data_IF_317632087714
#
_entry.id   IF_317632087714
#
_cell.length_a   1.000
_cell.length_b   1.000
_cell.length_c   1.000
_cell.angle_alpha   90.00
_cell.angle_beta   90.00
_cell.angle_gamma   90.00
#
_symmetry.space_group_name_H-M   'P 1'
#
loop_
_entity.id
_entity.type
_entity.pdbx_description
1 polymer ?
#
# COMPACT_ATOMS: atom_id res chain seq x y z
N UNK A 1 8.32 6.79 -20.83
CA UNK A 1 7.80 7.85 -20.51
C UNK A 1 7.71 7.90 -19.00
N UNK A 2 8.36 8.71 -18.06
CA UNK A 2 8.04 8.72 -16.39
C UNK A 2 7.24 9.84 -16.32
N UNK A 3 6.07 9.73 -15.80
CA UNK A 3 5.53 11.08 -15.68
C UNK A 3 5.66 11.48 -13.67
N UNK A 4 5.80 12.61 -13.95
CA UNK A 4 5.88 12.48 -12.88
C UNK A 4 4.53 13.69 -12.20
N UNK A 5 3.84 13.05 -11.62
CA UNK A 5 2.51 13.65 -11.01
C UNK A 5 2.29 14.01 -9.32
N UNK A 6 1.79 15.14 -9.09
CA UNK A 6 1.24 15.06 -7.65
C UNK A 6 -0.29 14.58 -7.79
N UNK A 7 -0.48 13.82 -6.70
CA UNK A 7 -1.44 13.45 -6.37
C UNK A 7 -1.83 14.08 -4.66
N UNK A 8 -2.99 15.05 -4.40
CA UNK A 8 -3.25 15.53 -3.25
C UNK A 8 -4.63 15.02 -2.60
N UNK A 9 -5.08 14.65 -1.65
CA UNK A 9 -6.04 14.06 -1.09
C UNK A 9 -6.82 14.41 0.04
N UNK A 10 -7.43 14.91 0.40
CA UNK A 10 -8.11 15.15 1.90
C UNK A 10 -8.43 13.88 2.68
N UNK A 11 -7.75 13.78 4.21
CA UNK A 11 -8.01 12.99 4.74
C UNK A 11 -8.35 13.58 6.45
N UNK A 12 -9.47 13.15 6.80
CA UNK A 12 -9.91 13.25 8.49
C UNK A 12 -8.65 13.37 9.43
N UNK A 13 -7.29 12.80 9.15
CA UNK A 13 -6.66 12.53 9.88
C UNK A 13 -5.56 12.08 9.42
N UNK A 14 -4.35 12.54 10.31
CA UNK A 14 -3.00 11.83 9.76
C UNK A 14 -2.77 10.44 10.66
N UNK A 15 -3.24 9.76 10.83
CA UNK A 15 -3.65 8.40 11.36
C UNK A 15 -3.48 6.86 10.27
N UNK A 16 -3.23 6.46 10.62
CA UNK A 16 -3.03 5.21 9.56
C UNK A 16 -4.56 4.32 8.97
N UNK A 17 -5.37 4.63 10.21
CA UNK A 17 -6.71 4.59 9.62
C UNK A 17 -7.39 5.82 8.47
N UNK A 18 -7.05 6.89 8.69
CA UNK A 18 -6.71 7.80 7.78
C UNK A 18 -6.43 7.82 6.48
N UNK A 19 -4.98 7.30 6.57
CA UNK A 19 -4.17 6.68 5.15
C UNK A 19 -5.10 5.56 4.49
N UNK A 20 -5.05 4.64 4.94
CA UNK A 20 -5.08 3.18 4.32
C UNK A 20 -6.69 3.34 3.31
N UNK A 21 -7.93 4.40 3.50
CA UNK A 21 -8.97 4.32 2.44
C UNK A 21 -8.44 5.32 1.55
N UNK A 22 -7.29 6.86 1.47
CA UNK A 22 -6.44 7.26 1.20
C UNK A 22 -6.32 6.76 -0.32
N UNK A 23 -4.96 5.51 0.63
CA UNK A 23 -4.53 4.94 -0.59
C UNK A 23 -5.26 4.38 -1.46
N UNK A 24 -6.15 3.45 -0.88
CA UNK A 24 -7.44 2.81 -1.89
C UNK A 24 -7.61 3.85 -2.72
N UNK A 25 -8.17 4.51 -2.89
CA UNK A 25 -8.57 5.88 -3.74
C UNK A 25 -7.72 6.23 -4.51
N UNK A 26 -6.33 6.31 -4.22
CA UNK A 26 -5.34 6.57 -5.22
C UNK A 26 -5.18 5.10 -5.97
N UNK A 27 -4.75 4.26 -5.59
CA UNK A 27 -4.10 3.36 -6.53
C UNK A 27 -5.49 3.08 -7.28
N UNK A 28 -7.46 3.13 -6.76
CA UNK A 28 -7.85 2.69 -8.05
C UNK A 28 -8.17 3.75 -9.13
N UNK A 29 -7.69 5.27 -9.03
CA UNK A 29 -7.39 6.19 -10.26
C UNK A 29 -6.07 5.94 -10.61
N UNK A 30 -4.91 5.40 -9.73
CA UNK A 30 -3.90 5.29 -10.67
C UNK A 30 -3.36 4.29 -11.26
N UNK A 31 -3.71 3.35 -10.47
CA UNK A 31 -3.54 1.80 -10.33
C UNK A 31 -2.08 0.95 -9.38
N UNK A 32 -2.17 -0.14 -9.21
CA UNK A 32 -1.42 -0.08 -7.79
C UNK A 32 0.18 0.44 -8.20
N UNK A 33 0.91 0.50 -7.23
CA UNK A 33 2.08 1.26 -6.83
C UNK A 33 2.84 -0.20 -7.12
N UNK A 34 4.35 -0.05 -7.64
CA UNK A 34 5.42 -1.39 -7.55
C UNK A 34 6.09 -0.89 -6.03
N UNK A 35 6.30 0.15 -6.02
CA UNK A 35 7.23 0.67 -4.71
C UNK A 35 6.69 2.19 -4.07
N UNK A 36 6.35 2.45 -2.72
CA UNK A 36 6.01 3.92 -1.90
C UNK A 36 7.27 4.02 -1.40
N UNK A 37 7.75 5.06 -1.23
CA UNK A 37 8.23 5.79 -0.35
C UNK A 37 7.88 6.71 0.69
N UNK A 38 8.14 6.80 2.09
CA UNK A 38 7.78 7.48 2.86
C UNK A 38 8.97 8.01 3.68
N UNK A 39 8.91 9.14 4.53
CA UNK A 39 9.29 10.14 5.47
C UNK A 39 9.90 8.77 6.63
N UNK A 40 9.06 7.83 6.55
CA UNK A 40 9.30 6.43 7.97
C UNK A 40 8.74 7.10 9.19
N UNK A 41 7.75 8.20 8.99
CA UNK A 41 7.32 8.58 10.07
C UNK A 41 6.23 6.97 11.22
N UNK A 42 6.01 7.64 12.19
CA UNK A 42 5.41 6.05 12.94
C UNK A 42 3.90 5.72 12.49
N UNK A 43 3.35 6.54 11.79
CA UNK A 43 1.72 6.43 10.91
C UNK A 43 2.09 5.76 9.84
N UNK A 44 3.14 5.55 9.03
CA UNK A 44 3.49 5.29 7.88
C UNK A 44 3.98 3.36 8.16
N UNK A 45 5.12 3.50 8.92
CA UNK A 45 5.05 2.08 9.51
C UNK A 45 4.20 1.29 10.43
N UNK A 46 3.52 2.17 11.36
CA UNK A 46 2.06 1.07 11.37
C UNK A 46 1.29 0.72 10.43
N UNK A 47 0.98 1.62 9.42
CA UNK A 47 0.23 1.73 8.05
C UNK A 47 0.90 0.43 7.00
N UNK A 48 2.12 0.26 7.12
CA UNK A 48 3.00 -0.74 6.47
C UNK A 48 2.50 -2.55 6.73
N UNK A 49 2.57 -2.14 8.66
CA UNK A 49 2.07 -3.40 8.71
C UNK A 49 0.96 -3.50 8.68
N UNK A 50 -0.15 -2.55 9.10
CA UNK A 50 -1.55 -3.10 8.53
C UNK A 50 -1.86 -3.32 7.63
N UNK A 51 -1.44 -3.09 6.28
CA UNK A 51 -1.36 -3.04 4.63
C UNK A 51 -0.88 -4.81 4.55
N UNK A 52 0.40 -5.03 5.09
CA UNK A 52 1.21 -6.29 4.90
C UNK A 52 0.20 -7.42 5.18
N UNK A 53 -0.33 -7.35 6.69
CA UNK A 53 -1.40 -8.05 7.14
C UNK A 53 -2.46 -8.40 6.12
N UNK A 54 -3.28 -7.32 5.76
CA UNK A 54 -4.10 -7.44 4.86
C UNK A 54 -4.23 -8.17 3.83
N UNK A 55 -2.77 -8.04 3.08
CA UNK A 55 -2.52 -8.73 2.20
C UNK A 55 -2.13 -10.20 2.31
N UNK A 56 -1.28 -10.77 3.54
CA UNK A 56 -1.20 -11.96 4.02
C UNK A 56 -2.72 -11.98 4.05
N UNK A 57 -3.88 -11.99 4.23
CA UNK A 57 -5.39 -12.60 5.14
C UNK A 57 -5.66 -12.96 3.72
N UNK A 58 -5.71 -11.84 3.04
CA UNK A 58 -6.72 -12.10 1.44
C UNK A 58 -5.13 -13.02 0.46
N UNK A 59 -4.43 -13.41 0.64
CA UNK A 59 -3.34 -14.08 0.02
C UNK A 59 -4.58 -15.44 0.27
N UNK A 60 -4.40 -16.11 1.27
CA UNK A 60 -5.15 -17.09 2.23
C UNK A 60 -6.34 -17.46 1.34
N UNK A 61 -7.65 -16.53 0.76
CA UNK A 61 -8.65 -16.52 0.23
C UNK A 61 -8.40 -16.56 -1.40
N UNK A 62 -7.42 -16.39 -1.69
CA UNK A 62 -7.09 -16.25 -3.22
C UNK A 62 -6.06 -17.45 -3.55
N UNK A 63 -6.47 -18.49 -4.73
CA UNK A 63 -5.95 -19.50 -5.60
C UNK A 63 -4.16 -19.15 -5.74
N UNK A 64 -3.59 -19.88 -5.20
CA UNK A 64 -1.89 -19.72 -4.93
C UNK A 64 -1.59 -19.28 -6.35
N UNK A 65 -1.75 -19.46 -7.46
CA UNK A 65 -0.87 -19.11 -8.75
C UNK A 65 -1.51 -17.58 -9.23
N UNK A 66 -2.09 -16.70 -8.30
CA UNK A 66 -2.71 -15.38 -8.45
C UNK A 66 -2.20 -14.53 -7.25
N UNK A 67 -2.18 -15.45 -6.18
CA UNK A 67 -1.36 -14.76 -5.05
C UNK A 67 0.04 -14.72 -5.33
N UNK A 68 1.10 -15.61 -5.83
CA UNK A 68 2.24 -15.46 -6.08
C UNK A 68 2.45 -14.45 -7.07
N UNK A 69 1.64 -14.56 -8.22
CA UNK A 69 1.76 -13.48 -9.45
C UNK A 69 1.86 -12.13 -8.40
N UNK A 70 0.85 -12.06 -7.81
CA UNK A 70 0.99 -10.49 -6.92
C UNK A 70 2.23 -10.13 -6.01
N UNK A 71 2.49 -11.30 -5.05
CA UNK A 71 3.57 -10.95 -4.77
C UNK A 71 5.18 -10.66 -5.53
N UNK A 72 4.72 -11.82 -6.61
CA UNK A 72 5.94 -10.62 -7.52
C UNK A 72 5.95 -9.91 -8.15
N UNK A 73 4.57 -9.43 -8.43
CA UNK A 73 4.69 -7.30 -8.39
C UNK A 73 4.71 -6.24 -7.32
N UNK A 74 3.91 -7.31 -6.48
CA UNK A 74 3.73 -6.21 -5.09
C UNK A 74 4.71 -5.79 -4.12
N UNK A 75 5.91 -5.05 -4.54
CA UNK A 75 7.04 -5.11 -3.69
C UNK A 75 6.74 -4.37 -2.16
N UNK A 76 5.52 -4.31 -1.48
CA UNK A 76 5.55 -3.93 -0.45
C UNK A 76 6.15 -5.11 0.81
N UNK A 77 7.72 -4.43 0.88
CA UNK A 77 8.43 -4.66 2.07
C UNK A 77 8.07 -4.36 2.81
N UNK A 78 8.07 -5.20 4.10
CA UNK A 78 8.46 -5.02 5.66
C UNK A 78 9.45 -4.08 5.85
N UNK A 79 9.12 -2.60 6.25
CA UNK A 79 9.73 -1.95 6.42
C UNK A 79 10.64 -2.46 7.91
N UNK A 80 11.64 -3.07 7.49
CA UNK A 80 13.02 -4.12 8.64
C UNK A 80 13.71 -2.42 8.46
N UNK A 81 13.29 -1.95 10.13
CA UNK A 81 14.54 -1.11 10.29
C UNK A 81 15.68 -1.17 10.07
#
# INVERSE_FOLDING_TARGET
>A
MAIRAIHLEAVSDLTSQGFIPAFKRFVARRGHCAHIWSDNRTNFKRTSRELWQLFQTEKLNISSDIADWLVSKLCILPVTD
#
